data_IF_171646819206
#
_entry.id   IF_171646819206
#
_cell.length_a   1.000
_cell.length_b   1.000
_cell.length_c   1.000
_cell.angle_alpha   90.00
_cell.angle_beta   90.00
_cell.angle_gamma   90.00
#
_symmetry.space_group_name_H-M   'P 1'
#
loop_
_entity.id
_entity.type
_entity.pdbx_description
1 polymer ?
#
# COMPACT_ATOMS: atom_id res chain seq x y z
N UNK A 1 1.56 3.83 -5.98
CA UNK A 1 1.95 4.42 -4.40
C UNK A 1 3.12 3.95 -3.85
N UNK A 2 4.27 5.26 -3.59
CA UNK A 2 5.40 5.25 -2.53
C UNK A 2 5.61 3.64 -2.02
N UNK A 3 6.79 2.93 -2.23
CA UNK A 3 6.72 2.31 -0.91
C UNK A 3 5.93 0.72 -1.18
N UNK A 4 5.48 0.82 -1.86
CA UNK A 4 4.49 -0.66 -2.20
C UNK A 4 5.72 -1.61 -2.66
N UNK A 5 6.44 -1.26 -3.76
CA UNK A 5 7.31 -2.42 -4.38
C UNK A 5 7.98 -3.34 -3.07
N UNK A 6 8.49 -2.32 -2.07
CA UNK A 6 9.47 -2.38 -1.22
C UNK A 6 8.71 -3.71 -0.12
N UNK A 7 7.25 -3.54 0.21
CA UNK A 7 6.10 -4.17 0.98
C UNK A 7 5.78 -5.87 0.62
N UNK A 8 5.62 -5.86 -1.27
CA UNK A 8 5.82 -6.61 -1.33
C UNK A 8 6.66 -7.84 -1.52
N UNK A 9 7.86 -7.19 -1.74
CA UNK A 9 9.49 -7.89 -1.32
C UNK A 9 9.09 -8.15 -0.22
N UNK A 10 8.58 -7.59 0.75
CA UNK A 10 8.54 -8.02 2.60
C UNK A 10 8.14 -8.93 2.55
N UNK A 11 6.58 -9.29 2.01
CA UNK A 11 5.65 -9.98 2.50
C UNK A 11 6.20 -11.53 1.19
N UNK A 12 7.18 -11.66 0.38
CA UNK A 12 7.20 -12.15 -0.53
C UNK A 12 8.09 -13.24 0.47
N UNK A 13 9.38 -12.32 1.20
CA UNK A 13 10.53 -12.95 2.13
C UNK A 13 9.56 -13.52 3.30
N UNK A 14 9.01 -13.43 3.76
CA UNK A 14 8.37 -13.59 4.97
C UNK A 14 7.36 -15.15 4.89
N UNK A 15 6.57 -14.84 3.57
CA UNK A 15 5.77 -16.30 2.96
C UNK A 15 7.08 -17.55 2.76
N UNK A 16 8.04 -16.83 1.84
CA UNK A 16 9.23 -17.72 1.58
C UNK A 16 9.72 -18.46 2.61
N UNK A 17 9.93 -17.69 4.04
CA UNK A 17 10.65 -17.89 4.96
C UNK A 17 9.89 -17.78 6.53
N UNK A 18 9.04 -18.69 6.59
CA UNK A 18 7.97 -18.08 7.71
C UNK A 18 8.90 -18.11 8.91
N UNK A 19 9.78 -18.77 9.35
CA UNK A 19 10.71 -18.27 11.01
C UNK A 19 11.56 -17.06 10.47
N UNK A 20 11.30 -16.69 9.52
CA UNK A 20 12.63 -15.40 9.38
C UNK A 20 12.47 -14.42 10.89
N UNK A 21 13.48 -13.98 11.08
CA UNK A 21 13.52 -12.92 12.14
C UNK A 21 13.75 -11.71 11.87
N UNK A 22 12.88 -10.64 12.11
CA UNK A 22 13.21 -9.05 12.07
C UNK A 22 14.75 -8.70 11.56
N UNK A 23 15.39 -9.23 12.13
CA UNK A 23 17.05 -8.95 12.62
C UNK A 23 17.40 -9.75 10.71
N UNK A 24 16.78 -10.25 10.49
CA UNK A 24 17.17 -11.43 9.47
C UNK A 24 16.34 -10.84 8.15
N UNK A 25 14.98 -10.40 8.68
CA UNK A 25 15.04 -10.02 7.16
C UNK A 25 15.72 -8.34 6.95
N UNK A 26 15.99 -7.57 7.93
CA UNK A 26 16.85 -6.18 7.63
C UNK A 26 18.36 -6.56 6.77
N UNK A 27 18.83 -7.60 7.69
CA UNK A 27 20.27 -8.30 6.52
C UNK A 27 20.01 -8.48 4.97
N UNK A 28 18.61 -8.96 4.70
CA UNK A 28 18.40 -8.84 3.23
C UNK A 28 18.02 -7.42 2.23
N UNK A 29 18.15 -6.62 3.44
CA UNK A 29 17.89 -5.21 2.79
C UNK A 29 19.40 -4.10 2.95
N UNK A 30 20.58 -5.12 3.75
CA UNK A 30 21.87 -4.39 3.68
C UNK A 30 22.28 -3.98 2.38
N UNK A 31 22.77 -2.35 2.37
CA UNK A 31 23.35 -1.48 1.21
C UNK A 31 22.39 -0.98 0.39
N UNK A 32 21.26 -0.87 1.07
CA UNK A 32 20.32 -0.41 -0.11
C UNK A 32 19.67 0.39 0.55
N UNK A 33 19.22 1.45 -0.41
CA UNK A 33 18.76 2.90 0.24
C UNK A 33 17.47 2.42 1.16
N UNK A 34 16.68 1.93 0.97
CA UNK A 34 15.53 1.69 1.97
C UNK A 34 16.14 1.26 3.58
N UNK A 35 17.13 0.75 3.59
CA UNK A 35 17.71 0.00 5.10
C UNK A 35 17.53 1.21 5.94
N UNK A 36 17.83 2.00 5.83
CA UNK A 36 17.50 3.48 6.78
C UNK A 36 15.95 3.22 7.62
N UNK A 37 15.23 3.10 6.62
CA UNK A 37 14.07 3.67 7.10
C UNK A 37 13.78 2.14 7.81
N UNK A 38 13.82 1.21 6.72
CA UNK A 38 13.61 -0.46 7.27
C UNK A 38 13.99 -0.23 8.83
N UNK A 39 14.77 0.36 9.32
CA UNK A 39 15.75 0.08 11.00
C UNK A 39 14.96 0.66 11.67
N UNK A 40 14.68 2.23 11.05
CA UNK A 40 13.68 2.91 12.22
C UNK A 40 12.51 2.72 12.07
N UNK A 41 11.85 1.76 11.39
CA UNK A 41 10.14 1.52 11.37
C UNK A 41 10.63 0.22 12.58
N UNK A 42 11.31 -0.88 12.05
CA UNK A 42 11.77 -2.14 12.86
C UNK A 42 12.21 -1.86 14.31
N UNK A 43 12.89 -0.61 14.83
CA UNK A 43 12.94 0.32 16.23
C UNK A 43 11.59 0.30 16.81
N UNK A 44 10.83 0.89 16.26
CA UNK A 44 9.63 1.06 17.02
C UNK A 44 8.66 0.16 17.73
N UNK A 45 8.26 0.73 18.88
CA UNK A 45 7.51 -0.30 19.73
C UNK A 45 5.83 -0.08 18.86
N UNK A 46 5.05 -1.11 19.05
CA UNK A 46 4.07 -1.14 18.75
C UNK A 46 2.99 -1.32 20.07
N UNK A 47 2.06 -0.68 20.29
CA UNK A 47 1.18 -0.95 21.49
C UNK A 47 0.04 -2.09 20.89
N UNK A 48 -0.04 -2.96 21.82
CA UNK A 48 -1.24 -3.90 21.71
C UNK A 48 -0.55 -5.24 22.03
N UNK A 49 -1.70 -6.03 21.32
CA UNK A 49 -1.12 -7.72 20.59
C UNK A 49 -1.10 -8.15 19.47
N UNK A 50 -1.27 -9.17 19.33
CA UNK A 50 -0.65 -10.16 18.46
C UNK A 50 -2.65 -10.03 17.23
N UNK A 51 -3.67 -9.97 17.95
CA UNK A 51 -4.84 -9.77 17.62
C UNK A 51 -5.34 -8.65 17.22
N UNK A 52 -5.08 -7.23 18.15
CA UNK A 52 -4.64 -6.36 17.71
C UNK A 52 -3.81 -5.97 16.61
N UNK A 53 -2.29 -6.19 16.26
CA UNK A 53 -2.09 -6.12 15.06
C UNK A 53 -2.70 -6.64 13.94
N UNK A 54 -3.05 -7.72 13.95
CA UNK A 54 -3.71 -8.51 12.79
C UNK A 54 -4.65 -7.48 12.19
N UNK A 55 -5.94 -6.90 13.14
CA UNK A 55 -6.20 -6.07 12.70
C UNK A 55 -6.22 -4.80 12.44
N UNK A 56 -5.14 -4.02 12.50
CA UNK A 56 -4.36 -2.39 12.42
C UNK A 56 -3.36 -2.92 10.39
N UNK A 57 -3.32 -4.52 10.35
CA UNK A 57 -2.49 -4.60 8.81
C UNK A 57 -3.37 -4.52 8.07
N UNK A 58 -4.87 -5.52 8.37
CA UNK A 58 -6.03 -5.43 7.76
C UNK A 58 -6.44 -3.57 7.74
N UNK A 59 -6.82 -2.96 8.62
CA UNK A 59 -6.98 -1.89 7.83
C UNK A 59 -6.04 -0.70 7.35
N UNK A 60 -4.67 -0.90 7.37
CA UNK A 60 -3.31 -0.40 6.86
C UNK A 60 -3.88 -0.77 5.37
N UNK A 61 -4.28 -1.77 5.09
CA UNK A 61 -4.30 -2.58 3.85
C UNK A 61 -5.30 -2.02 2.56
N UNK A 62 -6.38 -1.90 4.01
CA UNK A 62 -7.96 -1.26 2.78
C UNK A 62 -7.60 0.28 3.09
N UNK A 63 -6.44 1.06 3.74
CA UNK A 63 -6.68 1.97 3.44
C UNK A 63 -4.98 2.37 2.20
N UNK A 64 -4.28 1.54 1.25
CA UNK A 64 -3.75 1.74 0.67
C UNK A 64 -4.93 1.16 -0.65
N UNK A 65 -5.50 0.54 -0.60
CA UNK A 65 -6.68 0.57 -1.57
C UNK A 65 -7.44 1.93 -1.96
N UNK A 66 -8.07 2.61 -0.68
CA UNK A 66 -8.86 3.75 -1.00
C UNK A 66 -7.60 4.77 -1.61
N UNK A 67 -6.54 5.30 -1.23
CA UNK A 67 -5.59 5.84 -1.52
C UNK A 67 -5.27 5.16 -3.00
N UNK A 68 -4.93 4.18 -3.71
CA UNK A 68 -5.09 3.53 -5.60
C UNK A 68 -6.06 4.55 -5.66
N UNK A 69 -7.46 3.58 -5.47
CA UNK A 69 -8.60 4.13 -6.00
C UNK A 69 -8.55 5.76 -6.08
N UNK A 70 -8.39 6.85 -5.00
CA UNK A 70 -8.68 8.01 -4.93
C UNK A 70 -7.38 8.66 -5.97
N UNK A 71 -6.03 8.03 -6.20
CA UNK A 71 -4.77 8.39 -6.78
C UNK A 71 -5.54 8.11 -8.68
N UNK A 72 -6.24 7.15 -8.69
CA UNK A 72 -6.75 7.17 -9.74
C UNK A 72 -7.77 7.90 -10.24
N UNK A 73 -8.34 7.90 -9.80
CA UNK A 73 -9.80 9.09 -9.58
C UNK A 73 -8.90 10.25 -10.15
N UNK A 74 -7.88 11.18 -9.31
CA UNK A 74 -7.02 12.01 -9.73
C UNK A 74 -6.38 12.27 -10.91
N UNK A 75 -5.79 11.39 -11.09
CA UNK A 75 -5.41 11.22 -12.99
C UNK A 75 -6.73 11.01 -13.42
N UNK A 76 -8.06 10.29 -13.41
CA UNK A 76 -8.34 10.52 -15.05
C UNK A 76 -9.24 11.69 -14.78
N UNK A 77 -9.30 12.51 -14.04
CA UNK A 77 -9.86 13.71 -13.47
C UNK A 77 -8.76 14.83 -14.30
N UNK A 78 -7.99 14.86 -13.99
CA UNK A 78 -6.86 15.51 -14.55
C UNK A 78 -6.38 15.33 -15.96
N UNK A 79 -6.64 13.90 -16.13
CA UNK A 79 -6.30 13.56 -18.02
C UNK A 79 -7.68 14.49 -18.62
N UNK A 80 -9.02 13.96 -17.92
CA UNK A 80 -10.35 14.87 -18.69
C UNK A 80 -10.14 16.45 -18.88
N UNK A 81 -9.70 17.11 -17.59
CA UNK A 81 -9.10 18.82 -18.07
C UNK A 81 -8.27 18.85 -19.34
N UNK A 82 -7.45 18.50 -19.58
CA UNK A 82 -6.26 18.62 -20.15
C UNK A 82 -6.49 18.11 -21.54
N UNK A 83 -7.39 17.04 -21.85
CA UNK A 83 -7.21 16.55 -23.43
C UNK A 83 -8.95 15.63 -23.80
N UNK A 84 -9.26 15.30 -22.48
CA UNK A 84 -10.65 14.60 -22.26
C UNK A 84 -10.49 13.77 -21.91
N UNK A 85 -11.55 12.43 -22.37
CA UNK A 85 -11.53 11.14 -21.74
C UNK A 85 -11.95 10.62 -23.03
N UNK A 86 -11.39 8.64 -23.12
CA UNK A 86 -12.07 8.01 -23.90
C UNK A 86 -12.82 7.65 -23.38
N UNK A 87 -13.83 6.35 -24.39
CA UNK A 87 -14.95 5.63 -23.86
C UNK A 87 -14.42 4.50 -22.55
N UNK A 88 -13.10 4.15 -23.04
CA UNK A 88 -12.52 2.92 -21.94
C UNK A 88 -12.35 4.21 -20.30
N UNK A 89 -11.88 5.47 -20.39
CA UNK A 89 -11.91 6.52 -19.93
C UNK A 89 -13.30 6.60 -18.29
N UNK A 90 -13.84 6.96 -19.36
CA UNK A 90 -15.34 7.54 -19.15
C UNK A 90 -15.91 6.27 -18.25
N UNK A 91 -15.74 4.89 -18.35
CA UNK A 91 -16.41 3.71 -18.05
C UNK A 91 -15.82 3.50 -16.75
N UNK A 92 -14.20 3.49 -16.48
CA UNK A 92 -13.61 3.51 -15.49
C UNK A 92 -13.90 4.55 -14.80
N UNK A 93 -13.72 5.92 -14.86
CA UNK A 93 -14.29 6.68 -14.34
C UNK A 93 -15.20 6.88 -13.60
N UNK A 94 -16.07 5.98 -13.78
CA UNK A 94 -17.71 6.08 -13.73
C UNK A 94 -18.19 4.97 -12.55
N UNK A 95 -17.28 3.58 -13.01
CA UNK A 95 -17.34 2.45 -11.88
C UNK A 95 -16.30 2.56 -10.50
N UNK A 96 -15.26 3.47 -10.78
CA UNK A 96 -14.30 4.27 -9.63
C UNK A 96 -15.54 5.30 -8.61
N UNK A 97 -16.01 5.92 -9.33
CA UNK A 97 -17.03 6.87 -8.43
C UNK A 97 -18.32 5.63 -7.70
N UNK A 98 -18.65 4.65 -8.57
CA UNK A 98 -19.78 3.64 -8.04
C UNK A 98 -18.34 3.50 -6.30
N UNK A 99 -17.77 2.74 -6.62
CA UNK A 99 -16.85 1.98 -5.60
C UNK A 99 -16.28 3.04 -4.75
N UNK A 100 -16.46 4.50 -5.10
CA UNK A 100 -15.86 5.15 -4.19
C UNK A 100 -17.26 5.68 -3.05
N UNK A 101 -18.33 5.31 -3.70
CA UNK A 101 -19.92 5.44 -2.94
C UNK A 101 -20.09 4.31 -1.57
N UNK A 102 -19.34 2.89 -2.54
CA UNK A 102 -19.75 2.01 -1.37
C UNK A 102 -18.47 2.07 -0.41
N UNK A 103 -17.42 2.71 -0.42
CA UNK A 103 -16.45 2.65 0.74
C UNK A 103 -16.79 3.83 1.71
N UNK A 104 -17.55 4.46 1.89
CA UNK A 104 -18.17 5.50 2.67
C UNK A 104 -17.09 6.06 2.98
N UNK A 105 -15.83 6.53 1.80
CA UNK A 105 -15.21 7.61 1.94
C UNK A 105 -15.29 8.76 2.02
#
# INVERSE_FOLDING_TARGET
LPGVELLLELLDLVEQRPDISTGALLEHFDGREEQASLHTLAAQTMPGDDAMWTQELHDAVAQLEKQLLVQRLEELLAKQRQQGLDDTDKYELRELLKARAGLRL
#
